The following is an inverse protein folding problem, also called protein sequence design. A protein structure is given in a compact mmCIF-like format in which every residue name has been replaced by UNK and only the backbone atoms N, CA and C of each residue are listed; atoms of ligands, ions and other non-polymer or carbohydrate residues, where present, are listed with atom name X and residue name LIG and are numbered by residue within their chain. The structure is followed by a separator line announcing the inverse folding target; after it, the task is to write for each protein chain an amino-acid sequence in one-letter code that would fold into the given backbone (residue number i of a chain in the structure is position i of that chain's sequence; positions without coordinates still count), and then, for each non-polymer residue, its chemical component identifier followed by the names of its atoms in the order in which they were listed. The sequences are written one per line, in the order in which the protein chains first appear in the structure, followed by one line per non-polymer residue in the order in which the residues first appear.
data_IF_588860459752
#
_entry.id   IF_588860459752
#
_cell.length_a   1.000
_cell.length_b   1.000
_cell.length_c   1.000
_cell.angle_alpha   90.00
_cell.angle_beta   90.00
_cell.angle_gamma   90.00
#
_symmetry.space_group_name_H-M   'P 1'
#
loop_
_entity.id
_entity.type
_entity.pdbx_description
1 polymer ?
#
# COMPACT_ATOMS: atom_id res chain seq x y z
N UNK A 1 -4.06 4.59 0.70
CA UNK A 1 -3.07 4.32 1.60
C UNK A 1 -1.76 4.48 1.60
N UNK A 2 -0.97 5.15 0.37
CA UNK A 2 0.29 5.89 0.01
C UNK A 2 0.35 6.56 0.85
N UNK A 3 -0.14 8.10 1.04
CA UNK A 3 -0.23 8.90 1.63
C UNK A 3 0.26 8.45 3.60
N UNK A 4 -0.78 7.49 3.99
CA UNK A 4 -0.62 7.21 4.84
C UNK A 4 0.35 6.58 5.32
N UNK A 5 0.49 5.45 4.67
CA UNK A 5 2.39 4.85 4.97
C UNK A 5 3.02 5.48 4.84
N UNK A 6 2.95 6.91 3.84
CA UNK A 6 4.30 7.67 4.12
C UNK A 6 4.23 8.64 5.54
N UNK A 7 3.38 8.72 5.88
CA UNK A 7 2.94 10.13 7.37
C UNK A 7 3.05 9.17 8.03
N UNK A 8 3.05 8.03 8.59
CA UNK A 8 2.93 7.26 9.61
C UNK A 8 4.04 6.03 9.47
N UNK A 9 5.36 6.13 8.60
CA UNK A 9 6.05 5.09 8.70
C UNK A 9 5.46 3.90 8.82
N UNK A 10 4.19 3.13 8.62
CA UNK A 10 3.46 1.91 8.96
C UNK A 10 3.41 1.26 7.62
N UNK A 11 3.63 -0.11 7.47
CA UNK A 11 3.14 -0.85 6.67
C UNK A 11 1.57 -1.13 6.43
N UNK A 12 1.26 -0.73 5.62
CA UNK A 12 -0.34 -0.84 5.47
C UNK A 12 -0.35 -2.02 4.22
N UNK A 13 -1.51 -3.15 4.61
CA UNK A 13 -1.91 -3.87 3.99
C UNK A 13 -3.31 -4.07 3.85
N UNK A 14 -3.91 -4.11 2.48
CA UNK A 14 -4.85 -3.76 2.25
C UNK A 14 -5.55 -4.89 1.21
N UNK A 15 -6.05 -5.81 1.55
CA UNK A 15 -6.99 -6.44 0.18
C UNK A 15 -8.03 -5.82 -0.73
N UNK A 16 -8.01 -6.37 -2.01
CA UNK A 16 -9.18 -6.17 -3.30
C UNK A 16 -9.60 -7.65 -3.17
N UNK A 17 -10.45 -7.76 -4.37
CA UNK A 17 -11.08 -8.62 -5.18
C UNK A 17 -10.09 -9.58 -5.11
N UNK A 18 -8.67 -9.52 -5.59
CA UNK A 18 -8.05 -10.38 -6.26
C UNK A 18 -6.58 -10.49 -5.74
N UNK A 19 -6.27 -9.81 -4.97
CA UNK A 19 -5.34 -9.42 -4.95
C UNK A 19 -4.29 -8.84 -3.27
N UNK A 20 -3.53 -9.08 -2.47
CA UNK A 20 -2.99 -7.98 -1.22
C UNK A 20 -2.09 -6.69 -1.89
N UNK A 21 -2.69 -5.51 -1.46
CA UNK A 21 -2.02 -4.49 -1.62
C UNK A 21 -0.52 -4.23 -0.28
N UNK A 22 0.80 -4.33 -0.80
CA UNK A 22 1.38 -3.72 0.38
C UNK A 22 2.08 -2.28 0.16
N UNK A 23 1.74 -1.38 1.38
CA UNK A 23 1.66 0.10 0.74
C UNK A 23 2.94 0.40 2.01
N UNK A 24 4.23 0.27 1.51
CA UNK A 24 5.72 0.68 2.08
C UNK A 24 5.95 2.26 2.02
N UNK A 25 6.49 2.79 2.36
CA UNK A 25 6.88 4.32 2.69
C UNK A 25 6.27 5.41 1.01
N UNK A 26 5.01 4.58 1.08
CA UNK A 26 4.00 5.54 0.20
C UNK A 26 3.98 5.09 -0.95
N UNK A 27 4.97 3.61 -1.40
CA UNK A 27 4.67 2.94 -2.34
C UNK A 27 3.86 1.72 -1.93
N UNK A 28 2.83 1.32 -3.60
CA UNK A 28 2.21 -0.07 -3.19
C UNK A 28 3.29 -1.11 -3.91
N UNK A 29 3.67 -2.19 -3.65
CA UNK A 29 4.03 -3.58 -3.79
C UNK A 29 3.52 -3.81 -5.40
N UNK A 30 2.08 -3.39 -5.71
CA UNK A 30 1.61 -3.44 -6.92
C UNK A 30 2.39 -3.06 -8.10
N UNK A 31 2.87 -2.19 -7.94
CA UNK A 31 3.32 -1.34 -8.76
C UNK A 31 2.38 -0.17 -9.55
N UNK A 32 1.40 0.48 -8.52
CA UNK A 32 0.64 1.57 -9.05
C UNK A 32 -0.40 0.87 -9.59
N UNK A 33 -0.71 -0.38 -10.36
CA UNK A 33 -1.98 -1.17 -10.69
C UNK A 33 -2.54 -1.79 -9.83
N UNK A 34 -3.94 -0.58 -10.09
CA UNK A 34 -4.97 -1.14 -8.90
C UNK A 34 -5.56 -2.11 -8.81
#
# INVERSE_FOLDING_TARGET
MKMISKLTGREIIMRDITRFHHFRDGRCSCGDYW
#
